data_IF_689029123381
#
_entry.id   IF_689029123381
#
_cell.length_a   1.000
_cell.length_b   1.000
_cell.length_c   1.000
_cell.angle_alpha   90.00
_cell.angle_beta   90.00
_cell.angle_gamma   90.00
#
_symmetry.space_group_name_H-M   'P 1'
#
loop_
_entity.id
_entity.type
_entity.pdbx_description
1 polymer ?
#
# COMPACT_ATOMS: atom_id res chain seq x y z
N UNK A 1 -18.82 12.65 -20.17
CA UNK A 1 -17.71 12.77 -20.19
C UNK A 1 -17.68 12.74 -18.69
N UNK A 2 -17.74 11.42 -18.38
CA UNK A 2 -17.89 11.16 -16.48
C UNK A 2 -17.57 9.77 -16.39
N UNK A 3 -17.62 8.77 -17.14
CA UNK A 3 -17.14 7.07 -16.38
C UNK A 3 -15.46 6.99 -16.03
N UNK A 4 -14.55 8.07 -16.63
CA UNK A 4 -12.73 7.80 -16.14
C UNK A 4 -13.10 8.70 -15.33
N UNK A 5 -13.31 9.08 -14.47
CA UNK A 5 -13.23 10.22 -13.40
C UNK A 5 -13.51 9.31 -12.24
N UNK A 6 -14.60 8.48 -12.45
CA UNK A 6 -15.40 8.10 -11.13
C UNK A 6 -14.27 6.54 -10.91
N UNK A 7 -13.87 5.94 -12.57
CA UNK A 7 -12.41 5.10 -12.43
C UNK A 7 -11.13 5.16 -11.48
N UNK A 8 -10.87 6.77 -11.68
CA UNK A 8 -9.92 7.07 -10.67
C UNK A 8 -9.94 7.55 -9.60
N UNK A 9 -10.88 7.34 -8.84
CA UNK A 9 -11.05 7.47 -7.64
C UNK A 9 -11.38 6.31 -6.65
N UNK A 10 -12.07 5.58 -7.32
CA UNK A 10 -12.58 4.21 -6.89
C UNK A 10 -10.95 3.29 -6.03
N UNK A 11 -10.04 2.90 -7.32
CA UNK A 11 -8.74 2.62 -7.21
C UNK A 11 -7.92 3.44 -6.12
N UNK A 12 -7.81 4.73 -6.30
CA UNK A 12 -7.11 5.71 -4.94
C UNK A 12 -7.86 5.31 -3.87
N UNK A 13 -9.00 5.27 -4.17
CA UNK A 13 -10.34 5.09 -2.96
C UNK A 13 -9.60 3.40 -1.55
N UNK A 14 -10.02 2.30 -2.88
CA UNK A 14 -9.63 1.37 -2.38
C UNK A 14 -7.63 0.92 -2.05
N UNK A 15 -6.86 1.73 -2.78
CA UNK A 15 -5.32 1.59 -2.24
C UNK A 15 -5.83 2.34 -0.96
N UNK A 16 -6.29 3.29 -0.69
CA UNK A 16 -6.25 3.90 0.66
C UNK A 16 -6.82 3.03 2.14
N UNK A 17 -7.98 2.28 2.15
CA UNK A 17 -8.58 1.30 2.70
C UNK A 17 -7.62 0.43 2.90
N UNK A 18 -7.05 -0.19 1.18
CA UNK A 18 -6.67 -1.49 1.81
C UNK A 18 -5.08 -1.07 2.42
N UNK A 19 -4.47 0.17 2.18
CA UNK A 19 -3.47 0.94 3.70
C UNK A 19 -3.74 0.64 4.84
N UNK A 20 -4.59 1.67 5.45
CA UNK A 20 -5.14 1.62 6.30
C UNK A 20 -6.03 0.39 7.48
N UNK A 21 -6.15 -0.84 6.26
CA UNK A 21 -6.64 -1.79 7.08
C UNK A 21 -5.27 -3.07 7.37
N UNK A 22 -4.30 -2.88 6.22
CA UNK A 22 -3.11 -3.27 6.43
C UNK A 22 -2.20 -2.85 7.75
N UNK A 23 -2.24 -1.32 7.92
CA UNK A 23 -1.71 -0.69 9.04
C UNK A 23 -2.42 -0.66 10.53
N UNK A 24 -3.31 -1.06 10.04
CA UNK A 24 -4.10 -1.24 11.27
C UNK A 24 -3.69 -2.74 11.93
N UNK A 25 -3.61 -3.52 11.23
CA UNK A 25 -3.65 -4.71 11.48
C UNK A 25 -1.68 -4.96 12.05
N UNK A 26 -0.56 -4.45 11.04
CA UNK A 26 0.45 -4.24 11.73
C UNK A 26 0.38 -3.20 13.27
N UNK A 27 -0.02 -2.84 13.73
CA UNK A 27 0.06 -1.56 14.83
C UNK A 27 -0.65 -2.57 15.42
N UNK A 28 -1.77 -2.96 15.66
CA UNK A 28 -2.56 -4.03 16.46
C UNK A 28 -2.05 -5.25 17.21
N UNK A 29 -1.40 -6.36 16.16
CA UNK A 29 -0.92 -7.21 16.12
C UNK A 29 -0.25 -7.61 16.94
N UNK A 30 0.60 -7.03 17.39
CA UNK A 30 2.01 -7.39 18.39
C UNK A 30 2.21 -5.68 19.65
N UNK A 31 0.97 -5.50 19.78
CA UNK A 31 0.99 -4.18 20.27
C UNK A 31 1.88 -4.22 21.66
N UNK A 32 2.64 -3.32 22.40
CA UNK A 32 3.52 -2.11 21.50
C UNK A 32 4.89 -2.60 21.09
N UNK A 33 5.00 -3.49 20.11
CA UNK A 33 6.06 -4.07 19.46
C UNK A 33 6.52 -2.90 18.73
N UNK A 34 7.22 -2.34 18.46
CA UNK A 34 8.35 -1.53 17.62
C UNK A 34 8.38 -1.70 16.42
N UNK A 35 8.64 -2.94 15.54
CA UNK A 35 8.95 -3.29 14.57
C UNK A 35 7.76 -3.61 13.97
N UNK A 36 6.31 -3.87 14.35
CA UNK A 36 5.23 -3.60 13.54
C UNK A 36 4.51 -2.44 13.97
N UNK A 37 4.70 -1.59 14.72
CA UNK A 37 4.37 -0.24 14.97
C UNK A 37 4.93 0.51 13.48
N UNK A 38 6.47 0.68 13.93
CA UNK A 38 6.57 0.79 12.18
C UNK A 38 6.64 0.71 10.98
N UNK A 39 6.14 -0.74 10.73
CA UNK A 39 5.07 -1.60 9.69
C UNK A 39 4.35 -0.62 9.32
N UNK A 40 3.13 -0.63 10.00
CA UNK A 40 2.08 0.45 9.88
C UNK A 40 2.01 1.42 9.43
N UNK A 41 3.01 2.06 10.55
CA UNK A 41 3.53 3.81 10.10
C UNK A 41 4.42 3.83 8.54
N UNK A 42 5.08 2.87 8.20
CA UNK A 42 5.63 2.97 6.93
C UNK A 42 4.30 2.80 5.89
N UNK A 43 3.82 2.05 6.00
CA UNK A 43 2.99 1.34 4.96
C UNK A 43 1.60 2.95 4.65
N UNK A 44 1.42 3.91 6.07
CA UNK A 44 0.78 5.11 6.17
C UNK A 44 1.30 6.39 5.46
N UNK A 45 2.85 6.29 5.99
CA UNK A 45 3.94 7.43 5.03
C UNK A 45 4.08 7.27 3.88
N UNK A 46 3.88 5.64 3.10
CA UNK A 46 4.19 5.75 1.85
C UNK A 46 2.71 6.00 0.75
N UNK A 47 1.51 5.85 1.55
CA UNK A 47 0.54 5.97 1.15
C UNK A 47 0.05 7.42 1.08
N UNK A 48 0.68 8.28 1.91
CA UNK A 48 0.86 9.85 2.13
C UNK A 48 1.46 10.21 0.86
N UNK A 49 3.12 10.15 0.97
CA UNK A 49 3.98 10.09 -0.35
C UNK A 49 3.51 10.01 -1.65
N UNK A 50 2.88 9.10 -1.81
CA UNK A 50 2.43 8.21 -3.20
C UNK A 50 0.92 9.44 -3.53
N UNK A 51 -0.06 9.62 -2.58
CA UNK A 51 -1.51 10.18 -3.29
C UNK A 51 -0.94 12.12 -2.56
N UNK A 52 -0.47 12.49 -1.72
CA UNK A 52 -0.07 13.73 -1.56
C UNK A 52 0.35 14.58 -2.57
N UNK A 53 -0.05 15.50 -3.09
CA UNK A 53 0.22 17.16 -4.49
C UNK A 53 1.36 17.37 -3.48
N UNK A 54 2.22 17.05 -2.96
CA UNK A 54 3.84 17.96 -2.87
C UNK A 54 4.94 17.95 -3.98
N UNK A 55 5.49 18.59 -4.39
CA UNK A 55 6.25 18.69 -6.32
C UNK A 55 7.32 17.93 -5.97
N UNK A 56 8.08 17.30 -4.61
CA UNK A 56 8.79 16.30 -4.54
C UNK A 56 8.41 15.16 -4.45
N UNK A 57 7.16 14.91 -4.12
CA UNK A 57 6.37 13.68 -4.39
C UNK A 57 6.20 13.34 -5.56
N UNK A 58 5.65 14.53 -6.28
CA UNK A 58 5.28 14.18 -7.63
C UNK A 58 6.41 13.81 -8.77
N UNK A 59 7.59 14.49 -8.46
CA UNK A 59 8.51 14.47 -9.60
C UNK A 59 9.41 13.20 -9.38
N UNK A 60 9.25 12.65 -7.75
CA UNK A 60 9.53 11.10 -7.63
C UNK A 60 8.43 10.12 -7.57
N UNK A 61 7.34 10.49 -7.87
CA UNK A 61 6.17 9.42 -8.21
C UNK A 61 6.75 7.99 -8.17
N UNK A 62 7.29 7.84 -9.32
CA UNK A 62 7.73 6.09 -9.59
C UNK A 62 8.77 5.71 -8.55
N UNK A 63 9.38 6.55 -8.08
CA UNK A 63 10.35 5.86 -6.92
C UNK A 63 9.76 5.81 -5.41
N UNK A 64 8.82 6.32 -5.75
CA UNK A 64 7.77 6.01 -4.17
C UNK A 64 6.90 5.01 -4.69
N UNK A 65 5.94 4.87 -5.90
CA UNK A 65 5.17 3.51 -6.46
C UNK A 65 6.18 2.40 -6.08
N UNK A 66 7.55 2.34 -6.70
CA UNK A 66 8.19 1.04 -6.08
C UNK A 66 8.54 1.00 -4.74
N UNK A 67 9.13 2.09 -4.26
CA UNK A 67 9.06 1.95 -2.72
C UNK A 67 7.95 1.19 -2.15
N UNK A 68 6.32 1.56 -2.64
CA UNK A 68 5.26 0.98 -2.07
C UNK A 68 5.09 -0.52 -2.23
N UNK A 69 5.47 -0.76 -3.54
CA UNK A 69 5.20 -2.05 -4.15
C UNK A 69 6.45 -3.37 -3.30
N UNK A 70 7.61 -2.78 -3.30
CA UNK A 70 8.71 -3.52 -2.85
C UNK A 70 8.33 -3.23 -0.99
N UNK A 71 8.15 -2.52 -0.48
CA UNK A 71 7.78 -2.77 0.78
C UNK A 71 6.28 -3.57 1.06
N UNK A 72 5.82 -3.86 0.25
CA UNK A 72 4.42 -4.96 0.81
C UNK A 72 4.87 -5.96 0.05
N UNK A 73 5.68 -6.14 -0.99
CA UNK A 73 6.32 -7.51 -1.25
C UNK A 73 7.07 -7.80 -0.09
N UNK A 74 7.82 -6.88 0.67
CA UNK A 74 8.95 -7.58 1.41
C UNK A 74 8.21 -8.52 2.79
N UNK A 75 7.01 -7.45 3.49
CA UNK A 75 5.95 -7.94 4.18
C UNK A 75 5.64 -9.43 3.92
N UNK A 76 5.06 -9.26 2.69
CA UNK A 76 4.99 -10.77 2.51
C UNK A 76 5.60 -12.07 2.46
N UNK A 77 6.92 -11.63 2.14
CA UNK A 77 8.12 -12.35 1.91
C UNK A 77 8.74 -12.85 3.58
N UNK A 78 8.44 -11.55 4.07
CA UNK A 78 8.96 -12.31 5.28
C UNK A 78 8.43 -12.92 6.24
N UNK A 79 6.72 -12.72 6.39
CA UNK A 79 5.50 -13.38 6.10
C UNK A 79 5.84 -14.96 6.13
N UNK A 80 6.00 -15.30 4.69
CA UNK A 80 5.95 -16.28 3.75
C UNK A 80 7.86 -17.61 5.03
N UNK A 81 8.48 -16.47 5.65
CA UNK A 81 9.21 -17.39 6.02
C UNK A 81 9.23 -17.35 7.83
N UNK A 82 8.84 -16.62 8.01
CA UNK A 82 8.57 -16.69 9.69
C UNK A 82 7.28 -16.41 10.23
N UNK A 83 6.59 -16.43 9.71
CA UNK A 83 5.03 -15.73 10.04
C UNK A 83 4.30 -16.62 10.22
N UNK A 84 3.14 -16.38 11.39
CA UNK A 84 2.14 -17.32 11.89
C UNK A 84 1.65 -17.78 10.66
N UNK A 85 0.87 -19.12 10.49
CA UNK A 85 0.16 -19.68 9.87
C UNK A 85 -1.59 -19.63 10.42
N UNK A 86 -1.86 -18.28 10.95
CA UNK A 86 -3.10 -18.43 11.52
C UNK A 86 -4.01 -17.82 10.11
N UNK A 87 -5.49 -17.81 10.28
CA UNK A 87 -6.39 -17.27 9.59
C UNK A 87 -6.37 -15.62 9.04
N UNK A 88 -6.16 -15.32 10.08
CA UNK A 88 -5.69 -13.42 10.21
C UNK A 88 -4.16 -13.29 9.19
N UNK A 89 -3.44 -14.05 9.83
CA UNK A 89 -2.08 -13.83 8.66
C UNK A 89 -2.39 -14.34 7.46
N UNK A 90 -2.77 -15.25 7.05
CA UNK A 90 -3.66 -14.93 5.44
C UNK A 90 -4.57 -14.61 4.69
N UNK A 91 -5.34 -13.83 5.79
CA UNK A 91 -6.71 -12.69 5.64
C UNK A 91 -5.51 -11.40 4.93
N UNK A 92 -4.62 -11.06 6.23
CA UNK A 92 -3.78 -9.65 6.10
C UNK A 92 -2.83 -9.90 4.50
N UNK A 93 -2.62 -11.46 4.35
CA UNK A 93 -1.47 -11.55 3.08
C UNK A 93 -2.78 -11.23 1.92
N UNK A 94 -3.50 -11.99 1.86
CA UNK A 94 -4.51 -11.47 0.90
C UNK A 94 -4.76 -9.84 0.13
N UNK A 95 -5.01 -9.20 1.55
CA UNK A 95 -5.08 -7.67 1.36
C UNK A 95 -3.50 -6.88 1.32
N UNK A 96 -2.29 -7.54 1.43
CA UNK A 96 -1.31 -7.06 0.76
C UNK A 96 -1.28 -7.19 -0.66
N UNK A 97 -2.11 -8.02 -0.67
CA UNK A 97 -1.45 -8.80 -2.36
C UNK A 97 -2.15 -7.55 -3.21
N UNK A 98 -3.58 -7.60 -2.55
CA UNK A 98 -4.34 -6.56 -3.44
C UNK A 98 -4.39 -5.32 -3.39
N UNK A 99 -2.96 -4.72 -2.54
CA UNK A 99 -3.03 -4.08 -2.55
C UNK A 99 -1.34 -3.35 -3.65
N UNK A 100 -0.51 -4.38 -3.21
CA UNK A 100 0.43 -4.56 -4.51
C UNK A 100 0.17 -4.51 -6.00
N UNK A 101 -1.21 -5.49 -5.94
CA UNK A 101 -1.89 -4.84 -7.46
C UNK A 101 -2.40 -4.27 -7.76
N UNK A 102 -3.36 -3.42 -6.99
CA UNK A 102 -4.25 -1.84 -6.99
C UNK A 102 -3.04 -0.65 -6.96
N UNK A 103 -2.08 -0.79 -6.70
CA UNK A 103 -0.87 0.00 -6.68
C UNK A 103 -0.06 -0.03 -7.94
N UNK A 104 -0.01 -1.03 -8.57
CA UNK A 104 0.79 -1.06 -9.88
C UNK A 104 -0.26 -1.19 -10.88
N UNK A 105 -1.08 -1.44 -10.90
CA UNK A 105 -2.34 -0.74 -11.92
C UNK A 105 -2.52 0.47 -11.86
N UNK A 106 -2.81 1.32 -10.75
CA UNK A 106 -2.72 3.15 -10.75
C UNK A 106 -1.23 3.71 -10.96
N UNK A 107 -0.14 2.62 -10.74
CA UNK A 107 0.78 3.82 -11.29
C UNK A 107 1.25 3.83 -12.40
N UNK A 108 0.79 2.26 -13.53
CA UNK A 108 0.76 2.05 -14.94
C UNK A 108 -0.20 2.83 -15.72
N UNK A 109 -1.59 3.17 -14.75
CA UNK A 109 -2.80 4.30 -15.47
C UNK A 109 -2.26 5.45 -15.31
N UNK A 110 -1.43 6.07 -14.07
CA UNK A 110 -1.58 6.96 -14.12
C UNK A 110 0.19 8.10 -14.94
N UNK A 111 1.01 6.75 -15.16
CA UNK A 111 2.04 6.79 -16.11
C UNK A 111 1.42 6.77 -17.58
N UNK A 112 0.59 6.36 -17.63
CA UNK A 112 0.14 6.59 -19.34
C UNK A 112 -0.67 8.21 -19.48
N UNK A 113 -1.56 8.06 -18.72
CA UNK A 113 -2.35 9.67 -18.78
C UNK A 113 -1.18 10.71 -18.50
N UNK A 114 0.32 10.73 -18.44
CA UNK A 114 1.45 11.75 -17.97
C UNK A 114 1.22 12.36 -16.75
N UNK A 115 0.85 12.01 -15.80
CA UNK A 115 0.49 12.14 -14.19
C UNK A 115 1.43 12.20 -13.31
#
# INVERSE_FOLDING_TARGET
>A
MNQMRSGLDWLAGLIILLTIATAGIHISLLFPDVVFILNGLGFLSLAAAYFLPIPLFIQKRKWIAWAYMGYTLITILLWVVIGERSTLGFATKAIELALLISVWIDYRRRRIEGR
#
